data_IF_813600357088
#
_entry.id   IF_813600357088
#
_cell.length_a   1.000
_cell.length_b   1.000
_cell.length_c   1.000
_cell.angle_alpha   90.00
_cell.angle_beta   90.00
_cell.angle_gamma   90.00
#
_symmetry.space_group_name_H-M   'P 1'
#
loop_
_entity.id
_entity.type
_entity.pdbx_description
1 polymer ?
#
# COMPACT_ATOMS: atom_id res chain seq x y z
N UNK A 1 12.32 18.13 4.31
CA UNK A 1 11.41 17.08 5.37
C UNK A 1 12.44 16.48 6.08
N UNK A 2 12.02 15.83 7.83
CA UNK A 2 12.99 15.89 8.43
C UNK A 2 11.81 14.59 9.50
N UNK A 3 12.85 13.98 9.83
CA UNK A 3 12.47 12.95 10.93
C UNK A 3 11.71 12.26 10.79
N UNK A 4 11.04 11.91 9.56
CA UNK A 4 10.15 10.77 8.92
C UNK A 4 10.66 9.37 8.46
N UNK A 5 9.55 8.58 8.79
CA UNK A 5 10.20 7.17 7.73
C UNK A 5 10.01 7.59 6.19
N UNK A 6 9.00 8.63 5.77
CA UNK A 6 9.56 8.36 4.15
C UNK A 6 9.71 10.46 4.22
N UNK A 7 10.49 10.73 3.31
CA UNK A 7 10.29 12.28 3.05
C UNK A 7 9.44 12.67 1.59
N UNK A 8 8.95 11.66 0.87
CA UNK A 8 7.47 11.62 -0.25
C UNK A 8 7.82 10.13 -0.38
N UNK A 9 6.18 9.64 -0.26
CA UNK A 9 5.98 8.35 -0.73
C UNK A 9 4.87 8.49 -2.66
N UNK A 10 5.17 7.77 -3.26
CA UNK A 10 3.89 7.26 -3.85
C UNK A 10 3.44 5.74 -3.42
N UNK A 11 1.63 5.83 -3.29
CA UNK A 11 1.32 4.35 -3.25
C UNK A 11 0.38 4.10 -4.72
N UNK A 12 0.64 3.27 -4.43
CA UNK A 12 -0.17 2.43 -6.22
C UNK A 12 -0.78 1.19 -5.57
N UNK A 13 -1.93 1.37 -5.59
CA UNK A 13 -2.72 0.43 -5.51
C UNK A 13 -3.34 -0.52 -6.74
N UNK A 14 -3.14 -2.14 -7.24
CA UNK A 14 -3.45 -2.43 -8.30
C UNK A 14 -5.35 -2.67 -8.43
N UNK A 15 -5.71 -2.75 -9.51
CA UNK A 15 -7.48 -3.10 -9.16
C UNK A 15 -7.98 -4.55 -9.45
N UNK A 16 -6.86 -4.81 -8.35
CA UNK A 16 -7.65 -6.59 -7.74
C UNK A 16 -8.61 -5.78 -6.01
N UNK A 17 -9.66 -6.70 -6.51
CA UNK A 17 -10.20 -6.58 -4.86
C UNK A 17 -9.13 -7.02 -3.82
N UNK A 18 -8.76 -6.24 -2.48
CA UNK A 18 -8.09 -6.83 -1.68
C UNK A 18 -9.44 -7.02 -0.85
N UNK A 19 -9.48 -7.66 0.36
CA UNK A 19 -10.28 -8.24 1.51
C UNK A 19 -9.81 -6.03 2.61
N UNK A 20 -11.19 -5.62 2.41
CA UNK A 20 -11.04 -4.23 3.04
C UNK A 20 -10.50 -4.77 4.04
N UNK A 21 -9.39 -3.95 4.71
CA UNK A 21 -9.20 -3.72 6.37
C UNK A 21 -10.01 -3.00 6.85
N UNK A 22 -11.02 -2.66 7.90
CA UNK A 22 -12.57 -2.29 8.04
C UNK A 22 -12.21 -0.93 8.45
N UNK A 23 -11.34 -0.12 8.29
CA UNK A 23 -10.92 1.07 8.42
C UNK A 23 -10.01 1.58 6.84
N UNK A 24 -9.97 0.71 5.54
CA UNK A 24 -9.90 1.06 4.41
C UNK A 24 -10.81 1.09 3.45
N UNK A 25 -11.87 1.62 3.29
CA UNK A 25 -12.11 1.98 2.09
C UNK A 25 -11.48 1.96 0.77
N UNK A 26 -11.31 0.88 0.00
CA UNK A 26 -10.91 1.19 -1.35
C UNK A 26 -10.00 -0.06 -2.46
N UNK A 27 -10.37 -0.36 -3.09
CA UNK A 27 -9.54 -1.18 -4.60
C UNK A 27 -8.79 -0.05 -5.16
N UNK A 28 -7.72 -0.75 -5.58
CA UNK A 28 -6.94 -0.07 -6.66
C UNK A 28 -7.47 0.09 -7.86
N UNK A 29 -6.97 0.40 -9.06
CA UNK A 29 -7.68 0.73 -10.40
C UNK A 29 -6.28 0.47 -11.39
N UNK A 30 -6.48 0.53 -12.79
CA UNK A 30 -5.46 0.21 -13.69
C UNK A 30 -5.10 1.60 -14.30
N UNK A 31 -4.86 2.62 -13.16
CA UNK A 31 -4.24 4.05 -13.80
C UNK A 31 -2.90 3.42 -13.25
N UNK A 32 -1.98 4.67 -14.44
CA UNK A 32 -0.44 4.55 -13.53
C UNK A 32 -0.21 6.53 -13.55
N UNK A 33 1.26 6.63 -12.50
CA UNK A 33 1.76 7.55 -12.23
C UNK A 33 2.83 7.95 -13.42
N UNK A 34 2.88 9.01 -13.66
CA UNK A 34 3.86 9.25 -14.32
C UNK A 34 4.38 10.71 -14.56
N UNK A 35 5.44 11.01 -15.40
CA UNK A 35 6.27 12.39 -15.22
C UNK A 35 6.05 13.14 -13.84
N UNK A 36 6.87 12.72 -12.98
CA UNK A 36 6.90 13.21 -11.58
C UNK A 36 8.13 13.98 -10.87
N UNK A 37 8.27 15.48 -10.96
CA UNK A 37 9.47 15.77 -10.75
C UNK A 37 9.70 16.48 -9.30
N UNK A 38 10.41 16.05 -8.37
CA UNK A 38 10.89 16.64 -7.22
C UNK A 38 11.54 18.02 -7.05
N UNK A 39 11.29 18.56 -7.19
CA UNK A 39 12.43 20.33 -7.37
C UNK A 39 12.64 20.97 -5.86
N UNK A 40 13.57 21.02 -5.59
CA UNK A 40 14.51 22.30 -4.00
C UNK A 40 13.74 21.22 -3.19
N UNK A 41 14.45 19.71 -3.43
CA UNK A 41 13.96 18.54 -2.35
C UNK A 41 14.96 18.38 -1.54
N UNK A 42 14.96 18.33 -0.43
CA UNK A 42 15.87 18.10 0.77
C UNK A 42 14.69 17.06 1.78
N UNK A 43 15.74 16.28 2.24
CA UNK A 43 15.63 14.95 3.11
C UNK A 43 16.88 14.72 3.89
N UNK A 44 16.66 15.03 5.74
CA UNK A 44 17.53 15.05 6.65
C UNK A 44 16.65 14.21 7.40
N UNK A 45 17.49 12.95 7.76
CA UNK A 45 17.10 12.30 8.48
C UNK A 45 15.83 11.31 8.75
N UNK A 46 15.78 10.60 7.48
CA UNK A 46 14.35 10.17 7.28
C UNK A 46 14.98 8.56 6.56
N UNK A 47 14.01 7.56 7.20
CA UNK A 47 14.91 6.25 6.59
C UNK A 47 14.71 6.20 5.39
N UNK A 48 13.68 6.35 4.72
CA UNK A 48 13.77 7.13 2.50
C UNK A 48 13.71 8.54 2.63
N UNK A 49 14.40 8.96 1.63
CA UNK A 49 13.91 10.08 1.10
C UNK A 49 12.87 10.40 0.38
N UNK A 50 12.85 9.11 -0.83
CA UNK A 50 11.28 9.05 -1.53
C UNK A 50 11.47 7.12 -1.60
N UNK A 51 9.70 6.86 -1.42
CA UNK A 51 9.92 5.82 -1.47
C UNK A 51 8.56 5.56 -2.77
N UNK A 52 8.76 4.29 -3.49
CA UNK A 52 7.35 3.60 -4.17
C UNK A 52 7.03 2.79 -3.34
N UNK A 53 5.52 2.43 -3.43
CA UNK A 53 4.66 1.68 -2.33
C UNK A 53 3.93 0.64 -3.62
N UNK A 54 4.44 -0.53 -4.04
CA UNK A 54 2.98 -0.81 -4.67
C UNK A 54 2.47 -2.37 -3.81
N UNK A 55 1.04 -2.51 -3.59
CA UNK A 55 0.83 -3.38 -3.31
C UNK A 55 0.23 -4.43 -4.00
N UNK A 56 1.84 -5.19 -4.78
CA UNK A 56 2.07 -6.56 -5.56
C UNK A 56 2.17 -7.58 -4.42
N UNK A 57 1.31 -7.81 -3.06
CA UNK A 57 1.11 -8.66 -2.47
C UNK A 57 0.87 -10.35 -3.48
N UNK A 58 1.33 -10.87 -3.42
CA UNK A 58 0.90 -12.62 -3.53
C UNK A 58 -0.33 -12.72 -2.82
N UNK A 59 -1.52 -13.01 -3.57
CA UNK A 59 -2.63 -13.11 -2.77
C UNK A 59 -2.30 -14.90 -2.34
N UNK A 60 -1.32 -14.83 -1.32
CA UNK A 60 -1.05 -16.44 -0.72
C UNK A 60 -2.27 -17.25 -0.71
N UNK A 61 -2.38 -18.20 -1.58
CA UNK A 61 -3.84 -19.01 -1.18
C UNK A 61 -4.29 -19.05 0.39
N UNK A 62 -3.53 -19.11 1.15
CA UNK A 62 -3.67 -19.99 2.20
C UNK A 62 -4.10 -18.76 3.83
N UNK A 63 -4.23 -17.59 2.87
CA UNK A 63 -4.75 -16.55 3.71
C UNK A 63 -6.56 -16.95 3.71
N UNK A 64 -7.21 -17.28 2.90
CA UNK A 64 -8.55 -17.85 2.86
C UNK A 64 -9.16 -19.33 3.77
N UNK A 65 -8.26 -19.48 4.69
CA UNK A 65 -8.31 -20.67 5.24
C UNK A 65 -9.70 -19.96 6.27
N UNK A 66 -10.45 -20.59 5.92
CA UNK A 66 -12.31 -20.56 6.31
C UNK A 66 -12.27 -20.82 7.74
N UNK A 67 -12.59 -19.56 8.68
CA UNK A 67 -12.89 -19.97 10.06
C UNK A 67 -13.78 -21.30 10.26
N UNK A 68 -13.46 -22.23 11.34
CA UNK A 68 -14.52 -23.58 11.18
C UNK A 68 -15.65 -23.56 11.63
N UNK A 69 -16.27 -23.95 11.12
CA UNK A 69 -17.99 -24.25 10.84
C UNK A 69 -18.07 -24.63 12.33
N UNK A 70 -17.96 -23.89 13.53
CA UNK A 70 -18.16 -24.29 14.75
C UNK A 70 -18.92 -23.61 15.85
N UNK A 71 -19.50 -23.10 15.30
CA UNK A 71 -20.89 -21.74 16.11
C UNK A 71 -21.78 -21.75 15.57
N UNK A 72 -22.80 -23.25 15.11
CA UNK A 72 -24.20 -23.81 15.04
C UNK A 72 -24.08 -24.28 16.09
N UNK A 73 -25.60 -23.86 16.88
CA UNK A 73 -25.64 -24.70 18.45
C UNK A 73 -26.43 -23.96 19.07
#
# INVERSE_FOLDING_TARGET
>A
MANASDAARIKVWPGINSVLQPTLSGGGGSGYVKNITYEKYESINNDWAIRGQSMLRSIEPDSMRALPESMEG
#
